data_IF_892965457063
#
_entry.id   IF_892965457063
#
_cell.length_a   1.000
_cell.length_b   1.000
_cell.length_c   1.000
_cell.angle_alpha   90.00
_cell.angle_beta   90.00
_cell.angle_gamma   90.00
#
_symmetry.space_group_name_H-M   'P 1'
#
loop_
_entity.id
_entity.type
_entity.pdbx_description
1 polymer ?
#
# COMPACT_ATOMS: atom_id res chain seq x y z
N UNK A 1 -2.78 -15.80 21.34
CA UNK A 1 -2.25 -14.23 20.88
C UNK A 1 -2.80 -14.14 19.51
N UNK A 2 -3.70 -13.26 19.50
CA UNK A 2 -4.91 -13.23 18.20
C UNK A 2 -4.06 -12.37 17.02
N UNK A 3 -2.53 -12.40 16.83
CA UNK A 3 -2.29 -11.20 15.57
C UNK A 3 -2.96 -11.63 14.40
N UNK A 4 -4.16 -10.79 14.28
CA UNK A 4 -4.75 -10.79 12.93
C UNK A 4 -3.87 -9.83 12.36
N UNK A 5 -3.10 -10.31 11.51
CA UNK A 5 -2.39 -9.07 10.67
C UNK A 5 -3.15 -8.45 10.18
N UNK A 6 -4.09 -7.27 10.58
CA UNK A 6 -4.63 -6.41 9.64
C UNK A 6 -4.00 -6.07 8.28
N UNK A 7 -5.05 -6.41 7.18
CA UNK A 7 -5.13 -6.88 6.44
C UNK A 7 -3.81 -6.44 5.44
N UNK A 8 -2.70 -6.67 5.38
CA UNK A 8 -1.52 -6.26 5.29
C UNK A 8 -1.63 -6.28 3.26
N UNK A 9 -2.23 -5.04 2.78
CA UNK A 9 -2.23 -5.10 1.47
C UNK A 9 -1.01 -4.78 0.54
N UNK A 10 -0.78 -5.63 -0.39
CA UNK A 10 0.52 -5.55 -0.89
C UNK A 10 0.52 -4.48 -2.07
N UNK A 11 1.78 -3.95 -2.61
CA UNK A 11 1.35 -2.33 -3.51
C UNK A 11 0.52 -2.78 -4.61
N UNK A 12 0.16 -3.91 -5.00
CA UNK A 12 -0.75 -4.58 -6.19
C UNK A 12 -2.24 -4.55 -5.65
N UNK A 13 -2.28 -4.75 -4.55
CA UNK A 13 -3.53 -4.85 -3.65
C UNK A 13 -3.79 -3.55 -3.55
N UNK A 14 -3.16 -2.39 -3.37
CA UNK A 14 -3.46 -1.38 -2.62
C UNK A 14 -3.84 -0.15 -4.30
N UNK A 15 -2.71 -0.24 -4.88
CA UNK A 15 -3.29 0.33 -6.16
C UNK A 15 -3.94 -0.05 -6.96
N UNK A 16 -4.56 -1.01 -7.06
CA UNK A 16 -6.02 -1.60 -7.09
C UNK A 16 -7.79 -1.22 -6.41
N UNK A 17 -6.97 -1.28 -5.48
CA UNK A 17 -8.05 -0.64 -4.16
C UNK A 17 -8.26 1.10 -4.57
N UNK A 18 -6.75 1.67 -4.82
CA UNK A 18 -7.04 3.10 -5.03
C UNK A 18 -7.24 4.11 -6.32
N UNK A 19 -7.15 2.92 -6.84
CA UNK A 19 -7.32 2.95 -8.86
C UNK A 19 -6.29 3.88 -8.82
N UNK A 20 -5.10 3.98 -8.49
CA UNK A 20 -3.68 4.11 -9.19
C UNK A 20 -2.88 3.65 -9.39
N UNK A 21 -2.23 4.37 -11.00
CA UNK A 21 -1.05 3.49 -11.21
C UNK A 21 -0.14 3.42 -10.06
N UNK A 22 0.59 2.26 -10.02
CA UNK A 22 2.09 1.80 -9.25
C UNK A 22 2.93 2.34 -9.33
N UNK A 23 3.03 3.01 -10.29
CA UNK A 23 4.41 4.13 -10.63
C UNK A 23 3.93 5.21 -9.60
N UNK A 24 2.90 5.84 -9.43
CA UNK A 24 1.85 7.07 -8.77
C UNK A 24 2.07 6.21 -7.15
N UNK A 25 2.14 5.24 -6.87
CA UNK A 25 1.97 4.77 -5.24
C UNK A 25 3.20 4.88 -4.86
N UNK A 26 4.45 3.94 -5.51
CA UNK A 26 5.39 4.04 -5.03
C UNK A 26 6.20 5.16 -5.37
N UNK A 27 5.87 6.54 -5.63
CA UNK A 27 6.12 8.07 -5.64
C UNK A 27 5.88 8.28 -4.14
N UNK A 28 4.66 7.65 -3.64
CA UNK A 28 3.63 8.36 -2.33
C UNK A 28 4.67 7.50 -1.37
N UNK A 29 5.13 6.62 -1.45
CA UNK A 29 5.97 5.42 -0.58
C UNK A 29 6.88 6.36 -0.47
N UNK A 30 7.94 6.98 -1.51
CA UNK A 30 9.26 7.02 -1.37
C UNK A 30 8.60 8.64 -0.58
N UNK A 31 7.50 9.63 -0.62
CA UNK A 31 7.24 10.77 -0.08
C UNK A 31 7.51 10.58 1.14
N UNK A 32 7.06 9.68 1.47
CA UNK A 32 6.83 9.04 3.15
C UNK A 32 5.16 9.39 3.46
N UNK A 33 4.44 9.29 2.55
CA UNK A 33 2.59 9.75 2.79
C UNK A 33 2.43 8.52 2.84
N UNK A 34 2.94 6.91 3.08
CA UNK A 34 2.43 5.68 3.38
C UNK A 34 3.38 4.86 3.91
N UNK A 35 3.10 4.45 4.46
CA UNK A 35 4.16 3.36 5.57
C UNK A 35 4.28 2.73 4.36
N UNK A 36 5.93 2.11 4.19
CA UNK A 36 6.10 0.84 3.47
C UNK A 36 6.59 -0.16 4.37
#
# INVERSE_FOLDING_TARGET
>A
MDEKPGDVLTIEELAAYLKIPKSTLYKLVREGKIPS
#
